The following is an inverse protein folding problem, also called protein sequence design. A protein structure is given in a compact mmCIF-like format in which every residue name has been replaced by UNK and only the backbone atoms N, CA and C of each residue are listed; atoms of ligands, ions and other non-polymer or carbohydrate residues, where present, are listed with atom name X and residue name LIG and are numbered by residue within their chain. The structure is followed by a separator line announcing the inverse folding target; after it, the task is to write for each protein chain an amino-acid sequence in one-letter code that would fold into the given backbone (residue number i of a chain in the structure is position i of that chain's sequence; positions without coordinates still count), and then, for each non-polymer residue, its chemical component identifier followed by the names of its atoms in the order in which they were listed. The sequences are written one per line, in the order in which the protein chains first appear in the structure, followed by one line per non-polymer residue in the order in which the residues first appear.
data_IF_669832074002
#
_entry.id   IF_669832074002
#
_cell.length_a   1.000
_cell.length_b   1.000
_cell.length_c   1.000
_cell.angle_alpha   90.00
_cell.angle_beta   90.00
_cell.angle_gamma   90.00
#
_symmetry.space_group_name_H-M   'P 1'
#
loop_
_entity.id
_entity.type
_entity.pdbx_description
1 polymer ?
#
# COMPACT_ATOMS: atom_id res chain seq x y z
N UNK A 1 11.54 3.81 -1.46
CA UNK A 1 12.32 2.91 -1.78
C UNK A 1 12.76 4.22 -2.50
N UNK A 2 11.54 5.09 -3.17
CA UNK A 2 11.96 5.98 -4.12
C UNK A 2 13.44 6.54 -4.34
N UNK A 3 13.95 6.94 -2.88
CA UNK A 3 15.47 7.56 -2.50
C UNK A 3 16.74 6.80 -3.16
N UNK A 4 16.78 5.60 -3.32
CA UNK A 4 17.60 5.18 -3.42
C UNK A 4 17.84 4.25 -4.82
N UNK A 5 16.67 4.12 -5.45
CA UNK A 5 16.50 3.85 -7.17
C UNK A 5 16.71 5.27 -7.85
N UNK A 6 16.37 6.37 -7.42
CA UNK A 6 16.56 7.74 -8.22
C UNK A 6 17.73 7.44 -8.03
N UNK A 7 18.50 8.25 -9.44
CA UNK A 7 19.80 8.89 -9.87
C UNK A 7 20.23 10.03 -9.00
N UNK A 8 19.09 10.83 -9.26
CA UNK A 8 19.00 12.03 -9.17
C UNK A 8 18.92 12.29 -7.29
N UNK A 9 19.15 11.57 -6.41
CA UNK A 9 18.62 11.15 -5.10
C UNK A 9 18.99 9.99 -4.33
N UNK A 10 20.24 9.59 -4.77
CA UNK A 10 20.57 8.18 -4.46
C UNK A 10 21.77 7.93 -4.05
N UNK A 11 22.67 9.32 -3.95
CA UNK A 11 23.94 9.48 -3.58
C UNK A 11 24.89 9.02 -4.55
N UNK A 12 24.83 9.17 -5.56
CA UNK A 12 26.01 8.48 -6.52
C UNK A 12 25.56 6.78 -6.64
N UNK A 13 24.53 5.89 -6.39
CA UNK A 13 24.58 4.67 -6.52
C UNK A 13 23.45 4.89 -7.88
N UNK A 14 24.10 3.49 -8.48
CA UNK A 14 23.02 3.01 -9.96
C UNK A 14 22.08 3.26 -9.83
N UNK A 15 21.75 3.77 -10.89
CA UNK A 15 20.14 3.67 -11.14
C UNK A 15 19.24 2.59 -11.00
N UNK A 16 18.40 2.68 -10.56
CA UNK A 16 17.50 1.14 -9.85
C UNK A 16 18.42 0.51 -9.31
N UNK A 17 19.70 0.84 -9.27
CA UNK A 17 20.62 -0.40 -8.48
C UNK A 17 20.81 -1.48 -9.20
N UNK A 18 20.64 -0.93 -10.42
CA UNK A 18 21.44 -1.66 -11.72
C UNK A 18 22.68 -2.50 -11.63
N UNK A 19 23.66 -3.46 -12.19
CA UNK A 19 24.68 -3.87 -12.46
C UNK A 19 25.33 -3.46 -13.77
N UNK A 20 24.51 -3.39 -14.57
CA UNK A 20 24.79 -3.00 -16.02
C UNK A 20 23.86 -2.14 -16.58
N UNK A 21 23.30 -0.76 -16.04
CA UNK A 21 22.47 0.42 -16.85
C UNK A 21 22.31 0.23 -18.50
N UNK A 22 21.46 0.11 -18.49
CA UNK A 22 21.24 -0.11 -20.36
C UNK A 22 20.44 -1.77 -20.93
N UNK A 23 21.27 -2.61 -19.94
CA UNK A 23 21.05 -3.87 -20.85
C UNK A 23 20.45 -4.76 -19.61
N UNK A 24 20.19 -4.26 -18.49
CA UNK A 24 18.83 -4.69 -17.24
C UNK A 24 18.11 -3.50 -16.73
N UNK A 25 17.26 -3.28 -16.17
CA UNK A 25 16.41 -3.01 -15.12
C UNK A 25 16.59 -2.41 -13.99
N UNK A 26 17.56 -3.21 -13.10
CA UNK A 26 17.31 -3.70 -11.84
C UNK A 26 16.55 -3.85 -10.79
N UNK A 27 16.12 -2.79 -10.00
CA UNK A 27 14.48 -2.89 -9.55
C UNK A 27 13.54 -2.03 -9.95
N UNK A 28 13.59 -1.38 -11.18
CA UNK A 28 12.47 -0.85 -11.69
C UNK A 28 11.51 -1.50 -11.34
N UNK A 29 11.16 -2.70 -11.71
CA UNK A 29 10.04 -3.41 -11.78
C UNK A 29 8.99 -3.98 -10.25
N UNK A 30 10.56 -3.66 -9.54
CA UNK A 30 10.15 -4.20 -7.81
C UNK A 30 9.70 -2.89 -7.40
N UNK A 31 9.98 -1.80 -8.11
CA UNK A 31 9.71 -0.39 -7.63
C UNK A 31 8.32 -0.03 -7.60
N UNK A 32 7.85 -0.57 -9.24
CA UNK A 32 6.10 -0.28 -9.68
C UNK A 32 5.77 -1.43 -8.86
N UNK A 33 5.90 -2.83 -8.60
CA UNK A 33 4.90 -3.39 -7.59
C UNK A 33 4.73 -3.04 -6.24
N UNK A 34 5.77 -2.11 -5.56
CA UNK A 34 5.64 -1.86 -4.27
C UNK A 34 5.00 -0.22 -4.06
N UNK A 35 4.70 0.20 -5.20
CA UNK A 35 4.10 1.99 -5.65
C UNK A 35 2.87 0.97 -5.50
N UNK A 36 2.37 -0.05 -6.45
CA UNK A 36 1.14 -0.59 -6.88
C UNK A 36 0.38 -1.39 -5.12
N UNK A 37 1.24 -1.61 -4.56
CA UNK A 37 0.87 -1.98 -2.95
C UNK A 37 0.65 -1.26 -2.36
N UNK A 38 1.17 -0.19 -2.15
CA UNK A 38 0.80 1.36 -1.24
C UNK A 38 -0.12 1.62 -1.85
N UNK A 39 -0.91 1.63 -3.34
CA UNK A 39 -1.66 2.29 -3.52
C UNK A 39 -2.88 1.88 -3.19
N UNK A 40 -3.37 0.23 -3.31
CA UNK A 40 -3.65 -0.30 -2.56
C UNK A 40 -4.34 -0.51 -1.48
N UNK A 41 -2.94 -0.42 -0.70
CA UNK A 41 -3.59 -0.01 0.82
C UNK A 41 -4.38 1.64 0.74
N UNK A 42 -3.78 2.52 0.11
CA UNK A 42 -4.30 3.98 0.59
C UNK A 42 -5.92 3.90 -0.09
N UNK A 43 -6.33 3.25 -0.76
CA UNK A 43 -8.09 2.86 -1.08
C UNK A 43 -8.44 2.22 0.01
N UNK A 44 -8.07 0.89 0.48
CA UNK A 44 -8.21 0.58 1.45
C UNK A 44 -8.79 1.78 2.87
N UNK A 45 -7.82 2.30 2.84
CA UNK A 45 -7.53 3.59 4.43
C UNK A 45 -8.62 4.19 4.48
N UNK A 46 -10.11 4.17 3.25
CA UNK A 46 -11.10 4.87 3.86
C UNK A 46 -11.80 4.45 5.27
N UNK A 47 -11.98 5.14 6.20
CA UNK A 47 -12.52 4.61 7.33
C UNK A 47 -13.98 3.73 6.87
N UNK A 48 -14.02 2.94 7.46
CA UNK A 48 -15.34 2.52 7.23
C UNK A 48 -16.69 2.37 7.87
N UNK A 49 -15.92 3.11 9.33
CA UNK A 49 -17.10 3.64 10.83
C UNK A 49 -17.76 4.89 10.32
N UNK A 50 -17.22 5.24 9.23
CA UNK A 50 -17.65 6.95 8.95
C UNK A 50 -19.58 6.93 7.95
N UNK A 51 -19.77 5.64 7.59
CA UNK A 51 -20.72 5.01 7.31
C UNK A 51 -21.85 4.24 7.45
N UNK A 52 -22.39 4.71 7.77
CA UNK A 52 -23.29 4.40 9.25
C UNK A 52 -25.30 4.08 8.55
N UNK A 53 -25.38 2.82 8.27
CA UNK A 53 -26.58 2.23 7.62
C UNK A 53 -27.59 1.58 9.19
N UNK A 54 -28.40 2.27 9.37
CA UNK A 54 -29.41 1.76 10.48
C UNK A 54 -29.79 0.72 10.09
N UNK A 55 -29.40 -0.39 11.06
CA UNK A 55 -30.06 -1.46 11.13
C UNK A 55 -31.19 -2.29 11.91
N UNK A 56 -32.14 -3.44 12.16
CA UNK A 56 -33.42 -3.84 12.78
C UNK A 56 -34.14 -2.83 13.08
N UNK A 57 -34.79 -2.47 12.04
CA UNK A 57 -36.04 -1.54 12.02
C UNK A 57 -35.83 0.45 12.86
N UNK A 58 -34.28 0.61 12.89
CA UNK A 58 -34.39 1.53 13.31
C UNK A 58 -34.04 1.69 14.62
N UNK A 59 -33.53 0.35 15.26
CA UNK A 59 -33.19 0.49 16.57
C UNK A 59 -31.74 0.33 16.84
N UNK A 60 -31.39 0.41 15.86
CA UNK A 60 -29.59 -0.23 15.54
C UNK A 60 -29.01 1.15 14.58
N UNK A 61 -29.54 2.87 15.28
CA UNK A 61 -29.28 3.76 14.63
C UNK A 61 -27.78 4.32 14.44
N UNK A 62 -26.47 3.79 15.22
CA UNK A 62 -25.59 3.79 15.49
C UNK A 62 -24.63 2.29 15.15
N UNK A 63 -24.05 1.96 13.85
CA UNK A 63 -23.13 0.53 13.87
C UNK A 63 -21.88 1.14 13.76
N UNK A 64 -20.97 0.57 14.41
CA UNK A 64 -19.65 1.16 13.90
C UNK A 64 -18.80 0.44 12.92
N UNK A 65 -19.42 -0.69 12.13
CA UNK A 65 -18.59 -1.43 11.08
C UNK A 65 -17.76 -1.58 11.85
N UNK A 66 -17.14 -2.32 13.09
CA UNK A 66 -16.22 -2.70 13.65
C UNK A 66 -15.29 -3.87 12.63
N UNK A 67 -16.33 -4.81 11.96
CA UNK A 67 -16.05 -6.41 11.33
C UNK A 67 -15.37 -5.92 10.10
N UNK A 68 -16.02 -4.97 9.01
CA UNK A 68 -15.64 -4.35 8.06
C UNK A 68 -13.89 -3.80 8.17
N UNK A 69 -14.07 -2.89 9.27
CA UNK A 69 -12.50 -2.22 9.47
C UNK A 69 -11.69 -3.60 9.80
N UNK A 70 -11.60 -4.35 10.62
CA UNK A 70 -11.13 -5.15 10.92
C UNK A 70 -10.32 -6.26 9.79
N UNK A 71 -11.24 -6.55 8.59
CA UNK A 71 -11.37 -7.13 7.86
C UNK A 71 -10.11 -5.91 6.71
N UNK A 72 -10.66 -4.74 6.93
CA UNK A 72 -9.60 -3.69 5.55
C UNK A 72 -8.20 -3.75 6.28
N UNK A 73 -8.20 -4.06 7.67
CA UNK A 73 -6.78 -3.60 8.46
C UNK A 73 -6.23 -4.81 8.11
N UNK A 74 -6.66 -5.92 8.38
CA UNK A 74 -6.02 -7.47 8.05
C UNK A 74 -5.25 -7.74 6.59
N UNK A 75 -6.11 -6.87 5.35
CA UNK A 75 -5.59 -6.60 4.27
C UNK A 75 -4.76 -5.76 4.14
N UNK A 76 -4.64 -4.84 4.54
CA UNK A 76 -3.64 -3.48 4.89
C UNK A 76 -2.30 -4.18 5.29
N UNK A 77 -2.44 -5.13 6.19
CA UNK A 77 -1.42 -5.72 6.70
C UNK A 77 -0.67 -6.54 5.75
N UNK A 78 -1.02 -7.36 5.36
CA UNK A 78 -0.71 -8.06 4.34
C UNK A 78 0.18 -7.59 3.71
N UNK A 79 -0.42 -6.34 2.75
CA UNK A 79 -0.35 -5.48 1.98
C UNK A 79 1.56 -5.36 2.08
N UNK A 80 1.52 -4.87 3.33
CA UNK A 80 2.65 -4.11 4.23
C UNK A 80 3.52 -4.79 4.42
N UNK A 81 3.08 -6.15 4.49
CA UNK A 81 4.21 -7.58 4.76
C UNK A 81 4.95 -7.69 3.28
N UNK A 82 4.15 -7.81 2.42
CA UNK A 82 4.60 -8.09 0.99
C UNK A 82 5.82 -6.41 0.63
N UNK A 83 5.31 -5.79 1.13
CA UNK A 83 5.92 -3.93 0.36
C UNK A 83 7.27 -4.33 1.27
N UNK A 84 7.58 -4.46 2.57
CA UNK A 84 8.61 -4.82 3.69
C UNK A 84 9.93 -6.08 2.53
N UNK A 85 8.91 -7.04 1.98
CA UNK A 85 9.53 -8.28 1.80
C UNK A 85 10.39 -7.75 -0.16
N UNK A 86 9.91 -6.42 -0.70
CA UNK A 86 10.57 -5.93 -1.80
C UNK A 86 11.42 -5.03 -1.14
#
# INVERSE_FOLDING_TARGET
TDRLVNPDKNEGLPAFLARRPGLESGFMTAQVAAASLVNEARVLAHPASVDNITTSGGKEDHVSMGMTSALKLRSVVDLAENLLAI
#
